data_IF_098248719308
#
_entry.id   IF_098248719308
#
_cell.length_a   1.000
_cell.length_b   1.000
_cell.length_c   1.000
_cell.angle_alpha   90.00
_cell.angle_beta   90.00
_cell.angle_gamma   90.00
#
_symmetry.space_group_name_H-M   'P 1'
#
loop_
_entity.id
_entity.type
_entity.pdbx_description
1 polymer ?
#
# COMPACT_ATOMS: atom_id res chain seq x y z
N UNK A 1 -5.55 -13.63 4.98
CA UNK A 1 -5.00 -12.41 4.29
C UNK A 1 -3.32 -12.23 4.86
N UNK A 2 -3.25 -12.49 5.84
CA UNK A 2 -1.63 -12.44 6.48
C UNK A 2 -0.96 -13.50 6.29
N UNK A 3 -1.83 -14.82 6.14
CA UNK A 3 -0.41 -16.19 5.33
C UNK A 3 -0.17 -15.78 3.69
N UNK A 4 -0.85 -14.81 3.30
CA UNK A 4 -0.77 -14.75 1.81
C UNK A 4 0.63 -13.82 1.58
N UNK A 5 0.83 -13.05 2.56
CA UNK A 5 1.95 -11.70 2.70
C UNK A 5 3.58 -12.76 3.49
N UNK A 6 3.16 -13.21 4.28
CA UNK A 6 4.04 -14.16 5.17
C UNK A 6 5.06 -14.98 4.00
N UNK A 7 4.68 -15.48 3.39
CA UNK A 7 5.41 -16.18 2.11
C UNK A 7 7.03 -15.71 1.53
N UNK A 8 7.67 -16.18 1.70
CA UNK A 8 8.99 -15.96 1.62
C UNK A 8 9.56 -16.72 0.07
N UNK A 9 10.39 -15.69 -0.20
CA UNK A 9 10.83 -15.32 -2.07
C UNK A 9 12.45 -15.34 -1.85
N UNK A 10 12.88 -15.92 -2.84
CA UNK A 10 14.67 -15.85 -2.94
C UNK A 10 15.12 -14.45 -3.37
N UNK A 11 14.08 -13.82 -4.19
CA UNK A 11 14.80 -12.59 -4.69
C UNK A 11 14.78 -10.78 -3.86
N UNK A 12 15.42 -10.57 -3.60
CA UNK A 12 15.52 -9.33 -2.50
C UNK A 12 14.23 -8.49 -2.30
N UNK A 13 14.35 -7.91 -3.48
CA UNK A 13 13.26 -6.63 -3.59
C UNK A 13 11.80 -7.21 -3.94
N UNK A 14 11.60 -8.31 -4.19
CA UNK A 14 10.21 -8.81 -4.23
C UNK A 14 10.04 -9.24 -3.06
N UNK A 15 11.06 -9.88 -2.11
CA UNK A 15 10.84 -10.59 -0.53
C UNK A 15 10.65 -8.96 0.30
N UNK A 16 11.48 -7.94 0.04
CA UNK A 16 11.12 -7.24 0.52
C UNK A 16 10.18 -5.96 0.41
N UNK A 17 9.42 -6.32 -0.73
CA UNK A 17 7.86 -6.11 -0.64
C UNK A 17 6.58 -6.39 0.39
N UNK A 18 6.89 -7.64 0.05
CA UNK A 18 6.02 -8.78 0.49
C UNK A 18 6.10 -8.43 2.23
N UNK A 19 7.74 -8.47 2.84
CA UNK A 19 7.34 -7.73 4.23
C UNK A 19 7.26 -6.53 4.50
N UNK A 20 7.31 -5.33 3.84
CA UNK A 20 6.48 -4.43 3.57
C UNK A 20 5.14 -4.38 3.76
N UNK A 21 4.22 -4.87 2.61
CA UNK A 21 3.30 -4.81 2.89
C UNK A 21 2.40 -6.03 4.44
N UNK A 22 3.37 -7.10 4.31
CA UNK A 22 2.83 -7.14 6.20
C UNK A 22 2.95 -6.37 6.99
N UNK A 23 4.00 -5.65 7.11
CA UNK A 23 4.07 -4.48 7.85
C UNK A 23 3.38 -3.63 8.01
N UNK A 24 2.55 -2.76 6.74
CA UNK A 24 1.69 -1.68 6.53
C UNK A 24 3.01 -0.95 5.99
N UNK A 25 4.58 -1.03 6.06
CA UNK A 25 5.38 0.16 6.00
C UNK A 25 6.43 -0.08 4.69
N UNK A 26 5.31 0.19 3.62
CA UNK A 26 5.63 0.62 1.85
C UNK A 26 6.75 1.59 2.29
N UNK A 27 6.61 2.96 2.81
CA UNK A 27 7.75 4.16 2.86
C UNK A 27 8.86 4.35 3.83
N UNK A 28 8.72 2.81 4.63
CA UNK A 28 9.89 2.95 6.05
C UNK A 28 9.69 3.68 6.78
N UNK A 29 10.16 3.73 7.91
CA UNK A 29 9.90 4.21 9.07
C UNK A 29 9.78 5.49 9.07
N UNK A 30 8.38 6.18 9.35
CA UNK A 30 8.43 7.70 9.28
C UNK A 30 9.72 8.07 10.49
N UNK A 31 10.32 9.36 9.94
CA UNK A 31 11.14 10.40 10.59
C UNK A 31 10.07 11.65 11.23
N UNK A 32 9.06 11.31 11.08
CA UNK A 32 8.52 12.93 12.04
C UNK A 32 6.78 12.69 12.24
N UNK A 33 5.87 13.45 12.63
CA UNK A 33 4.65 12.81 12.68
C UNK A 33 4.11 12.30 11.95
N UNK A 34 3.07 11.10 12.37
CA UNK A 34 2.50 10.10 11.82
C UNK A 34 1.25 9.80 12.02
N UNK A 35 -0.04 9.56 11.35
CA UNK A 35 -1.34 8.92 11.66
C UNK A 35 -1.54 8.17 10.84
N UNK A 36 -1.94 7.24 11.70
CA UNK A 36 -2.55 5.59 10.53
C UNK A 36 -4.31 5.31 10.84
N UNK A 37 -4.76 4.79 9.74
CA UNK A 37 -6.14 4.96 10.53
C UNK A 37 -6.40 3.38 8.84
N UNK A 38 -7.46 2.40 9.61
CA UNK A 38 -8.17 1.21 8.83
C UNK A 38 -9.74 0.85 9.29
N UNK A 39 -9.57 0.75 8.03
CA UNK A 39 -11.58 0.11 7.95
C UNK A 39 -11.01 -1.38 7.40
N UNK A 40 -12.11 -2.40 7.98
CA UNK A 40 -12.38 -3.46 7.85
C UNK A 40 -13.36 -3.87 7.72
N UNK A 41 -13.49 -4.60 6.42
CA UNK A 41 -15.41 -4.92 5.91
C UNK A 41 -15.43 -6.42 5.26
N UNK A 42 -15.45 -7.51 5.94
CA UNK A 42 -15.42 -9.11 5.40
C UNK A 42 -13.84 -9.59 5.41
N UNK A 43 -13.78 -9.86 4.12
CA UNK A 43 -11.97 -10.21 3.94
C UNK A 43 -11.15 -8.85 2.69
N UNK A 44 -11.87 -7.51 3.05
CA UNK A 44 -11.38 -6.51 2.48
C UNK A 44 -11.15 -5.85 3.47
N UNK A 45 -9.73 -4.82 3.65
CA UNK A 45 -9.25 -3.84 4.37
C UNK A 45 -9.05 -2.93 3.46
N UNK A 46 -8.96 -1.64 4.12
CA UNK A 46 -8.48 -0.17 3.41
C UNK A 46 -7.61 0.42 4.69
N UNK A 47 -6.39 0.57 4.31
CA UNK A 47 -5.55 1.32 5.21
C UNK A 47 -5.33 2.70 4.58
N UNK A 48 -5.00 3.64 5.41
CA UNK A 48 -4.28 5.03 5.04
C UNK A 48 -3.29 5.63 6.18
N UNK A 49 -2.09 5.48 5.81
CA UNK A 49 -0.84 6.17 6.64
C UNK A 49 -0.78 7.54 6.19
N UNK A 50 -0.79 8.69 6.76
CA UNK A 50 0.27 10.12 6.86
C UNK A 50 0.97 10.44 7.38
N UNK A 51 2.56 10.71 7.29
CA UNK A 51 3.53 10.48 8.01
C UNK A 51 4.57 11.57 7.41
N UNK A 52 5.55 12.13 8.20
CA UNK A 52 6.65 12.38 8.09
C UNK A 52 7.75 11.67 7.56
N UNK A 53 8.73 12.33 6.72
CA UNK A 53 10.05 11.25 6.26
C UNK A 53 11.11 12.12 6.02
N UNK A 54 12.69 11.57 6.28
CA UNK A 54 13.64 12.43 5.08
C UNK A 54 13.14 12.00 4.14
N UNK A 55 13.51 12.91 3.84
CA UNK A 55 13.45 13.77 2.05
C UNK A 55 13.61 12.18 1.20
N UNK A 56 15.62 12.22 1.58
CA UNK A 56 16.72 11.39 0.99
C UNK A 56 15.94 10.68 0.75
N UNK A 57 15.97 9.67 2.27
CA UNK A 57 14.84 8.16 2.03
C UNK A 57 13.52 7.82 1.30
N UNK A 58 12.52 8.91 1.56
CA UNK A 58 10.93 8.93 1.13
C UNK A 58 11.63 8.93 -0.98
N UNK A 59 12.05 9.79 -1.01
CA UNK A 59 12.41 9.63 -2.44
C UNK A 59 13.17 8.39 -2.91
N UNK A 60 14.23 7.55 -2.48
CA UNK A 60 14.72 6.43 -2.96
C UNK A 60 13.56 4.76 -2.76
N UNK A 61 12.36 5.45 -1.42
CA UNK A 61 11.80 4.06 -1.34
C UNK A 61 10.79 4.70 -2.27
N UNK A 62 10.11 5.60 -2.46
CA UNK A 62 9.13 5.82 -4.11
C UNK A 62 9.87 5.06 -5.29
N UNK A 63 11.25 5.99 -5.69
CA UNK A 63 11.91 5.33 -6.84
C UNK A 63 11.95 3.58 -6.82
N UNK A 64 12.03 2.82 -5.79
CA UNK A 64 11.83 1.57 -5.71
C UNK A 64 10.60 0.75 -6.06
N UNK A 65 9.77 1.38 -5.53
CA UNK A 65 8.89 0.98 -5.60
C UNK A 65 8.67 0.99 -7.17
N UNK A 66 8.58 2.48 -7.81
CA UNK A 66 8.47 2.39 -9.05
C UNK A 66 9.15 1.17 -10.32
N UNK A 67 10.12 0.56 -9.49
CA UNK A 67 11.04 -0.68 -10.04
C UNK A 67 10.39 -1.93 -10.05
N UNK A 68 9.60 -2.14 -8.87
CA UNK A 68 8.97 -3.07 -8.76
C UNK A 68 8.01 -4.25 -9.82
N UNK A 69 7.50 -3.18 -10.47
CA UNK A 69 6.53 -4.02 -11.46
C UNK A 69 7.37 -4.61 -13.13
N UNK A 70 8.68 -4.32 -12.90
CA UNK A 70 9.77 -4.67 -13.96
C UNK A 70 10.42 -5.83 -13.13
N UNK A 71 11.02 -5.23 -11.88
CA UNK A 71 11.44 -6.62 -11.31
C UNK A 71 10.81 -7.50 -10.55
N UNK A 72 9.95 -7.41 -10.16
CA UNK A 72 8.97 -8.47 -9.50
C UNK A 72 7.68 -8.64 -10.29
N UNK A 73 7.78 -8.42 -11.85
CA UNK A 73 6.22 -8.39 -12.13
C UNK A 73 5.43 -9.88 -12.22
N UNK A 74 6.35 -11.11 -11.74
CA UNK A 74 5.70 -12.11 -11.30
C UNK A 74 6.63 -13.13 -11.01
N UNK A 75 6.64 -13.71 -10.09
CA UNK A 75 7.87 -14.16 -9.03
C UNK A 75 7.19 -15.08 -8.18
N UNK A 76 7.21 -16.22 -7.76
CA UNK A 76 7.32 -17.50 -6.72
C UNK A 76 7.70 -17.33 -5.28
N UNK A 77 6.90 -17.56 -4.34
CA UNK A 77 6.95 -17.44 -3.20
C UNK A 77 6.46 -18.87 -2.00
N UNK A 78 7.33 -18.83 -1.32
CA UNK A 78 6.58 -20.10 -0.56
C UNK A 78 6.00 -19.75 1.09
N UNK A 79 4.57 -19.77 0.96
CA UNK A 79 4.08 -20.12 2.41
C UNK A 79 4.49 -20.97 3.24
N UNK A 80 3.71 -20.61 4.37
CA UNK A 80 3.82 -22.20 5.60
C UNK A 80 4.05 -23.43 5.07
N UNK A 81 4.22 -23.72 6.00
CA UNK A 81 4.22 -25.67 5.27
C UNK A 81 4.39 -26.15 3.83
N UNK A 82 5.45 -25.13 2.86
CA UNK A 82 5.84 -25.61 1.59
C UNK A 82 4.62 -25.22 0.43
N UNK A 83 3.75 -24.69 0.90
CA UNK A 83 2.56 -24.02 0.09
C UNK A 83 3.39 -23.20 -0.70
N UNK A 84 3.45 -23.26 -2.53
CA UNK A 84 3.09 -22.48 -3.56
C UNK A 84 2.83 -21.61 -3.56
N UNK A 85 2.82 -20.19 -3.64
CA UNK A 85 1.70 -18.58 -4.08
C UNK A 85 3.02 -18.29 -4.96
N UNK A 86 1.85 -17.74 -6.20
CA UNK A 86 2.73 -16.36 -7.65
C UNK A 86 1.97 -15.28 -7.34
N UNK A 87 3.18 -14.77 -7.21
CA UNK A 87 2.62 -12.95 -7.13
C UNK A 87 3.02 -12.60 -8.55
N UNK A 88 1.84 -11.88 -8.26
CA UNK A 88 2.13 -10.94 -9.49
C UNK A 88 1.86 -9.35 -9.06
N UNK A 89 3.03 -8.10 -9.80
CA UNK A 89 3.27 -6.96 -9.22
C UNK A 89 2.91 -5.87 -10.63
N UNK A 90 1.95 -5.53 -10.76
CA UNK A 90 1.60 -4.17 -11.97
C UNK A 90 1.62 -2.68 -11.64
N UNK A 91 1.89 -2.10 -12.46
CA UNK A 91 1.44 -0.36 -12.10
C UNK A 91 0.23 -0.37 -12.15
N UNK A 92 -0.28 0.74 -11.04
CA UNK A 92 -1.87 0.73 -11.18
C UNK A 92 -1.76 2.57 -10.90
N UNK A 93 -2.51 3.04 -12.10
CA UNK A 93 -2.89 4.00 -11.73
C UNK A 93 -3.42 5.11 -10.11
N UNK A 94 -2.69 6.31 -10.18
CA UNK A 94 -3.32 7.48 -8.99
C UNK A 94 -3.59 8.65 -9.50
N UNK A 95 -4.47 8.96 -9.00
CA UNK A 95 -5.06 10.39 -9.07
C UNK A 95 -4.04 11.25 -9.15
N UNK A 96 -3.85 11.99 -10.11
CA UNK A 96 -2.94 13.61 -10.45
C UNK A 96 -2.82 14.71 -9.14
N UNK A 97 -2.14 14.24 -7.88
CA UNK A 97 -2.01 14.74 -6.38
C UNK A 97 -1.25 14.39 -6.13
N UNK A 98 -0.51 15.77 -5.01
CA UNK A 98 0.57 15.76 -4.86
C UNK A 98 1.87 16.75 -5.50
N UNK A 99 3.58 15.54 -5.26
CA UNK A 99 4.49 16.05 -5.79
C UNK A 99 4.87 14.93 -6.71
N UNK A 100 4.80 13.95 -6.24
CA UNK A 100 5.33 12.39 -6.61
C UNK A 100 4.16 11.24 -6.25
N UNK A 101 4.00 10.65 -7.25
CA UNK A 101 2.80 9.19 -6.74
C UNK A 101 3.34 8.24 -7.29
N UNK A 102 2.96 6.66 -6.71
CA UNK A 102 3.12 5.56 -7.75
C UNK A 102 2.10 5.01 -6.83
N UNK A 103 1.50 4.05 -7.81
CA UNK A 103 0.62 2.92 -7.52
C UNK A 103 1.03 1.82 -7.88
N UNK A 104 0.19 0.70 -7.31
CA UNK A 104 1.32 -1.13 -7.11
C UNK A 104 -0.67 -1.34 -7.35
N UNK A 105 -0.76 -2.45 -8.28
CA UNK A 105 -1.33 -3.84 -7.56
C UNK A 105 -0.54 -5.14 -7.62
N UNK A 106 -1.01 -5.61 -6.77
CA UNK A 106 -0.23 -6.58 -6.25
C UNK A 106 -1.25 -7.82 -6.10
N UNK A 107 -0.79 -8.98 -6.44
CA UNK A 107 -2.17 -10.28 -6.63
C UNK A 107 -1.45 -11.73 -5.76
N UNK A 108 -1.46 -11.78 -5.07
CA UNK A 108 -0.96 -13.34 -4.31
C UNK A 108 -2.21 -14.64 -5.02
N UNK A 109 -1.60 -15.33 -6.16
CA UNK A 109 -2.70 -17.02 -6.03
C UNK A 109 -1.65 -17.75 -5.22
N UNK A 110 -2.74 -18.51 -4.34
CA UNK A 110 -2.38 -19.81 -3.51
C UNK A 110 -3.74 -20.36 -3.04
N UNK A 111 -3.67 -20.99 -1.93
CA UNK A 111 -4.50 -21.85 -1.54
C UNK A 111 -4.78 -21.34 -0.17
N UNK A 112 -6.18 -21.21 0.46
CA UNK A 112 -6.65 -21.01 1.89
C UNK A 112 -7.73 -21.71 2.20
N UNK A 113 -7.64 -22.33 3.37
CA UNK A 113 -7.85 -23.60 3.72
C UNK A 113 -8.44 -24.70 2.69
N UNK A 114 -8.14 -24.86 1.90
CA UNK A 114 -8.20 -25.89 0.85
C UNK A 114 -8.41 -25.47 -0.39
N UNK A 115 -8.84 -24.64 -0.59
CA UNK A 115 -8.80 -23.89 -1.88
C UNK A 115 -8.45 -23.09 -2.59
N UNK A 116 -8.61 -22.56 -4.42
CA UNK A 116 -7.73 -21.63 -4.47
C UNK A 116 -8.29 -20.30 -3.73
N UNK A 117 -7.55 -19.71 -3.47
CA UNK A 117 -7.77 -17.80 -3.49
C UNK A 117 -7.20 -17.31 -3.78
N UNK A 118 -7.61 -16.20 -4.16
CA UNK A 118 -6.77 -14.97 -4.72
C UNK A 118 -6.69 -13.44 -3.60
N UNK A 119 -5.62 -13.26 -3.00
CA UNK A 119 -5.16 -11.89 -2.51
C UNK A 119 -5.07 -10.57 -3.46
N UNK A 120 -6.17 -9.30 -3.85
CA UNK A 120 -5.65 -8.82 -5.25
C UNK A 120 -5.52 -7.41 -3.63
N UNK A 121 -4.27 -6.66 -3.74
CA UNK A 121 -4.11 -5.03 -3.30
C UNK A 121 -4.06 -4.21 -3.80
N UNK A 122 -4.55 -3.33 -3.98
CA UNK A 122 -4.16 -1.89 -4.66
C UNK A 122 -3.63 -0.71 -3.58
N UNK A 123 -2.62 -1.12 -4.24
CA UNK A 123 -1.56 0.08 -3.10
C UNK A 123 -1.39 1.64 -4.23
N UNK A 124 -1.06 2.72 -3.46
CA UNK A 124 -0.76 4.46 -3.74
C UNK A 124 -0.05 5.23 -2.64
N UNK A 125 0.77 5.04 -3.19
CA UNK A 125 2.03 6.31 -2.07
C UNK A 125 1.71 7.88 -3.06
N UNK A 126 1.65 8.96 -1.90
CA UNK A 126 1.79 10.52 -3.01
C UNK A 126 2.34 10.87 -1.85
N UNK A 127 3.82 11.99 -2.20
CA UNK A 127 4.44 12.95 -1.76
C UNK A 127 4.10 14.46 -1.81
N UNK A 128 4.20 14.91 -1.09
CA UNK A 128 3.62 16.24 -0.53
C UNK A 128 4.72 16.97 0.53
N UNK A 129 5.91 17.80 -0.45
CA UNK A 129 6.79 18.04 0.19
C UNK A 129 7.91 17.07 1.11
N UNK A 130 7.88 16.93 2.36
CA UNK A 130 9.04 15.65 2.65
C UNK A 130 7.40 14.57 3.80
N UNK A 131 6.43 14.60 3.56
CA UNK A 131 5.42 13.93 3.53
C UNK A 131 4.76 13.34 3.06
N UNK A 132 3.70 11.94 3.27
CA UNK A 132 3.74 11.60 2.14
C UNK A 132 1.95 10.49 2.80
N UNK A 133 1.57 10.27 1.85
CA UNK A 133 0.16 9.84 1.75
C UNK A 133 0.53 8.11 1.45
N UNK A 134 -0.19 7.38 2.36
CA UNK A 134 0.27 5.91 1.66
C UNK A 134 -1.33 5.09 1.99
N UNK A 135 -1.80 4.82 0.51
CA UNK A 135 -3.20 4.21 0.50
C UNK A 135 -3.02 2.70 0.30
N UNK A 136 -3.22 1.53 1.44
CA UNK A 136 -4.04 -0.14 0.52
C UNK A 136 -4.89 -0.24 0.29
N UNK A 137 -5.84 -0.85 0.04
CA UNK A 137 -7.07 -1.05 0.17
C UNK A 137 -7.24 -2.00 -0.97
N UNK A 138 -7.78 -3.76 0.02
CA UNK A 138 -8.02 -5.02 -1.08
C UNK A 138 -8.11 -6.18 -0.51
N UNK A 139 -7.97 -7.10 -0.58
CA UNK A 139 -8.55 -8.56 -0.18
C UNK A 139 -8.91 -9.54 -1.01
N UNK A 140 -9.86 -10.71 -0.17
CA UNK A 140 -9.79 -12.14 -0.97
C UNK A 140 -10.91 -11.52 -1.45
N UNK A 141 -11.75 -10.56 -1.59
CA UNK A 141 -13.21 -10.34 -2.56
C UNK A 141 -12.52 -9.39 -3.91
N UNK A 142 -11.25 -9.23 -3.99
CA UNK A 142 -10.27 -8.46 -4.88
C UNK A 142 -10.06 -7.08 -4.68
N UNK A 143 -9.29 -6.26 -5.39
CA UNK A 143 -9.02 -4.87 -5.17
C UNK A 143 -10.09 -3.81 -5.29
N UNK A 144 -9.07 -2.72 -4.34
CA UNK A 144 -10.35 -1.61 -3.75
C UNK A 144 -9.86 -0.59 -4.82
N UNK A 145 -9.69 -0.77 -5.88
CA UNK A 145 -8.90 0.69 -6.88
C UNK A 145 -9.96 2.40 -6.47
N UNK A 146 -11.40 1.90 -6.66
CA UNK A 146 -12.19 3.45 -6.58
C UNK A 146 -11.57 4.20 -4.78
N UNK A 147 -11.99 2.89 -3.66
CA UNK A 147 -11.81 3.28 -2.67
C UNK A 147 -10.14 4.08 -2.37
N UNK A 148 -9.50 3.35 -2.73
CA UNK A 148 -7.65 3.88 -3.04
C UNK A 148 -7.53 5.04 -3.36
N UNK A 149 -8.23 5.28 -4.31
CA UNK A 149 -8.33 6.38 -5.04
C UNK A 149 -8.92 7.47 -4.82
N UNK A 150 -9.97 7.43 -4.29
CA UNK A 150 -11.17 8.12 -3.39
C UNK A 150 -10.18 8.79 -1.95
N UNK A 151 -9.65 7.74 -1.27
CA UNK A 151 -8.79 7.91 0.12
C UNK A 151 -7.60 8.68 -0.22
N UNK A 152 -6.71 8.72 -1.44
CA UNK A 152 -5.41 9.31 -1.85
C UNK A 152 -5.58 10.54 -2.10
N UNK A 153 -7.17 11.00 -2.75
CA UNK A 153 -7.58 12.58 -3.05
C UNK A 153 -7.92 13.11 -2.01
N UNK A 154 -8.47 12.38 -0.76
CA UNK A 154 -8.84 13.20 0.80
C UNK A 154 -7.67 13.47 1.53
N UNK A 155 -6.69 12.29 1.64
CA UNK A 155 -5.72 12.37 2.48
C UNK A 155 -4.58 13.20 2.07
N UNK A 156 -4.67 13.25 0.36
CA UNK A 156 -3.56 14.56 0.10
C UNK A 156 -3.85 15.96 0.25
N UNK A 157 -5.07 15.63 -0.09
CA UNK A 157 -5.86 17.33 0.47
C UNK A 157 -5.78 17.52 1.62
N UNK A 158 -6.21 16.84 2.67
CA UNK A 158 -5.99 16.72 4.11
C UNK A 158 -4.75 17.46 4.45
N UNK A 159 -3.42 16.83 4.00
CA UNK A 159 -2.14 16.60 4.49
C UNK A 159 -1.62 18.13 3.77
N UNK A 160 -2.07 18.42 2.44
CA UNK A 160 -2.12 19.98 2.33
C UNK A 160 -2.39 20.90 2.98
N UNK A 161 -3.72 20.90 3.53
CA UNK A 161 -4.26 21.61 4.25
C UNK A 161 -3.63 21.98 5.80
N UNK A 162 -3.08 20.80 6.71
CA UNK A 162 -1.97 20.77 7.26
C UNK A 162 -1.00 21.40 7.46
N UNK A 163 -0.16 21.25 6.60
CA UNK A 163 0.92 21.71 5.98
C UNK A 163 0.88 23.38 5.27
N UNK A 164 -0.15 23.58 5.16
CA UNK A 164 -0.21 24.97 5.14
C UNK A 164 -1.22 25.89 6.38
N UNK A 165 -0.59 25.22 7.59
CA UNK A 165 -0.93 25.12 8.63
C UNK A 165 -3.09 25.47 9.08
N UNK A 166 -3.57 25.10 8.11
CA UNK A 166 -5.29 25.04 7.93
C UNK A 166 -5.85 23.95 8.90
N UNK A 167 -6.92 23.42 9.28
CA UNK A 167 -7.31 22.57 9.79
C UNK A 167 -8.62 22.21 8.59
N UNK A 168 -8.23 20.19 8.53
CA UNK A 168 -9.10 20.22 7.59
C UNK A 168 -10.29 20.17 7.85
N UNK A 169 -11.23 19.92 6.87
CA UNK A 169 -12.86 19.40 7.40
C UNK A 169 -13.13 17.95 7.83
N UNK A 170 -14.01 17.89 8.66
CA UNK A 170 -14.01 16.36 9.49
C UNK A 170 -14.40 15.66 8.04
N UNK A 171 -14.08 14.21 8.43
CA UNK A 171 -14.44 13.44 7.56
C UNK A 171 -16.50 13.04 7.10
N UNK A 172 -16.77 12.77 6.22
CA UNK A 172 -18.25 12.32 6.16
C UNK A 172 -18.52 11.17 6.85
N UNK A 173 -18.58 11.23 8.05
CA UNK A 173 -19.19 10.46 9.05
C UNK A 173 -18.70 10.57 10.75
N UNK A 174 -17.82 11.06 10.77
CA UNK A 174 -17.60 11.70 11.90
C UNK A 174 -18.57 12.81 12.77
N UNK A 175 -19.79 12.99 12.09
CA UNK A 175 -21.14 13.67 12.51
C UNK A 175 -21.50 12.64 13.36
N UNK A 176 -21.68 12.17 14.61
CA UNK A 176 -22.46 11.95 15.59
C UNK A 176 -22.07 11.75 17.14
#
# INVERSE_FOLDING_TARGET
MADFLTAKSNATDCQALLDALYADDLLGEPSGPSALTGFEQGDSRLFEQVAGYDRAGLDARMKWLRTLPDTCDEFTATGSGGAERTVQVTEASVPDVGDARTGLRVTVRGDADGAPATLTLDLATVRVDTSAVTVMGGGLDGGRTDSVEQAVRQGTERLKTVLDGGTPSPLPGDLD
#
